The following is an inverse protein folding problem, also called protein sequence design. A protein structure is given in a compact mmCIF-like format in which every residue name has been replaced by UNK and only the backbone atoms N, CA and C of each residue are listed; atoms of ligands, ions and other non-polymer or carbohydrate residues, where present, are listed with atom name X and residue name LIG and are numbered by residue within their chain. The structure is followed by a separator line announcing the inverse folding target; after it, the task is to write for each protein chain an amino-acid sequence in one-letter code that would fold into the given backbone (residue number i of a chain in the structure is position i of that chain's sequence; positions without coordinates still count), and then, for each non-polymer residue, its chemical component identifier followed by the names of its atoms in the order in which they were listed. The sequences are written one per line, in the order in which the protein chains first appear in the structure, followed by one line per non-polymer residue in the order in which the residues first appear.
data_IF_443017570989
#
_entry.id   IF_443017570989
#
_cell.length_a   1.000
_cell.length_b   1.000
_cell.length_c   1.000
_cell.angle_alpha   90.00
_cell.angle_beta   90.00
_cell.angle_gamma   90.00
#
_symmetry.space_group_name_H-M   'P 1'
#
loop_
_entity.id
_entity.type
_entity.pdbx_description
1 polymer ?
#
# COMPACT_ATOMS: atom_id res chain seq x y z
N UNK A 1 -11.62 12.82 3.76
CA UNK A 1 -11.94 12.36 2.43
C UNK A 1 -13.45 12.37 2.02
N UNK A 2 -13.47 12.94 0.54
CA UNK A 2 -14.78 12.89 0.20
C UNK A 2 -15.42 11.22 -0.26
N UNK A 3 -16.70 10.53 0.00
CA UNK A 3 -16.83 9.43 0.12
C UNK A 3 -17.16 8.91 -1.60
N UNK A 4 -17.60 9.73 -2.47
CA UNK A 4 -17.41 9.68 -3.58
C UNK A 4 -16.34 9.20 -4.53
N UNK A 5 -15.16 10.31 -3.81
CA UNK A 5 -13.89 10.15 -4.07
C UNK A 5 -13.20 9.07 -3.83
N UNK A 6 -13.38 8.67 -2.53
CA UNK A 6 -12.85 6.99 -1.97
C UNK A 6 -13.67 5.96 -2.52
N UNK A 7 -14.67 6.02 -3.36
CA UNK A 7 -15.36 5.06 -4.12
C UNK A 7 -14.50 5.03 -5.48
N UNK A 8 -14.18 6.26 -5.64
CA UNK A 8 -13.43 6.47 -7.51
C UNK A 8 -11.95 5.82 -7.20
N UNK A 9 -11.44 5.83 -6.15
CA UNK A 9 -9.88 5.10 -5.86
C UNK A 9 -10.10 3.68 -5.31
N UNK A 10 -11.21 2.88 -6.13
CA UNK A 10 -11.29 1.49 -5.80
C UNK A 10 -11.14 1.07 -4.45
N UNK A 11 -11.36 1.88 -3.53
CA UNK A 11 -11.27 1.84 -1.69
C UNK A 11 -10.40 1.00 -1.25
N UNK A 12 -10.21 0.42 -0.42
CA UNK A 12 -9.01 -0.26 0.18
C UNK A 12 -8.57 -1.10 -0.38
N UNK A 13 -7.73 -2.15 -0.46
CA UNK A 13 -7.61 -3.38 -1.28
C UNK A 13 -7.80 -4.48 -0.20
N UNK A 14 -8.87 -5.26 -0.53
CA UNK A 14 -9.71 -6.39 0.10
C UNK A 14 -9.11 -7.69 0.28
N UNK A 15 -7.85 -7.06 -0.32
CA UNK A 15 -6.92 -9.41 0.08
C UNK A 15 -5.61 -8.33 0.62
N UNK A 16 -5.67 -7.17 1.44
CA UNK A 16 -4.41 -6.93 2.27
C UNK A 16 -5.25 -7.64 3.60
N UNK A 17 -4.07 -8.42 3.90
CA UNK A 17 -4.37 -8.96 5.43
C UNK A 17 -4.14 -8.38 6.64
N UNK A 18 -4.92 -8.03 7.20
CA UNK A 18 -4.63 -7.51 8.53
C UNK A 18 -3.59 -6.51 8.72
N UNK A 19 -4.14 -5.10 9.33
CA UNK A 19 -3.52 -3.95 9.62
C UNK A 19 -1.88 -3.88 9.00
N UNK A 20 -1.50 -2.58 8.10
CA UNK A 20 -0.04 -1.82 8.33
C UNK A 20 0.23 -2.13 6.86
N UNK A 21 -0.27 -2.51 5.49
CA UNK A 21 -0.03 -2.11 4.23
C UNK A 21 -1.43 -0.86 4.05
N UNK A 22 -2.12 -0.73 4.52
CA UNK A 22 -3.26 -0.01 3.99
C UNK A 22 -3.18 1.51 3.49
N UNK A 23 -2.10 2.10 4.58
CA UNK A 23 -1.80 3.38 4.49
C UNK A 23 -1.18 3.55 3.58
N UNK A 24 0.09 2.82 2.76
CA UNK A 24 1.12 2.77 1.81
C UNK A 24 0.32 2.78 0.65
N UNK A 25 -0.80 1.74 0.31
CA UNK A 25 -1.38 1.32 -1.31
C UNK A 25 -2.11 2.85 -1.25
N UNK A 26 -2.93 3.40 -0.32
CA UNK A 26 -3.74 4.42 -0.32
C UNK A 26 -2.81 6.06 -0.31
N UNK A 27 -2.29 5.85 -0.19
CA UNK A 27 -1.11 7.16 -0.33
C UNK A 27 0.01 7.30 -1.64
N UNK A 28 -0.20 5.87 -2.16
CA UNK A 28 0.78 5.91 -3.63
C UNK A 28 -0.22 6.20 -4.90
N UNK A 29 -1.51 5.44 -4.58
CA UNK A 29 -2.89 5.80 -5.16
C UNK A 29 -3.56 7.47 -5.39
N UNK A 30 -3.06 8.09 -4.40
CA UNK A 30 -3.49 9.38 -3.87
C UNK A 30 -2.84 10.31 -5.04
N UNK A 31 -1.14 10.16 -4.30
CA UNK A 31 -0.50 10.61 -5.23
C UNK A 31 -0.41 10.64 -6.71
N UNK A 32 -0.29 9.00 -7.12
CA UNK A 32 -0.45 8.58 -8.54
C UNK A 32 -1.77 9.35 -9.26
N UNK A 33 -2.96 9.17 -9.00
CA UNK A 33 -3.61 9.81 -9.47
C UNK A 33 -4.25 11.14 -9.43
N UNK A 34 -2.79 12.22 -8.56
CA UNK A 34 -3.19 13.40 -8.76
C UNK A 34 -3.63 14.58 -8.08
N UNK A 35 -3.50 13.88 -6.86
CA UNK A 35 -3.85 14.40 -5.64
C UNK A 35 -3.36 14.45 -4.63
N UNK A 36 -3.03 15.16 -3.99
CA UNK A 36 -2.69 15.73 -2.74
C UNK A 36 -2.92 15.26 -1.30
N UNK A 37 -2.15 14.79 -0.29
CA UNK A 37 -1.93 14.45 0.44
C UNK A 37 -1.42 15.34 1.81
N UNK A 38 -2.08 16.36 2.93
CA UNK A 38 -1.71 17.23 3.80
C UNK A 38 -2.41 16.72 4.59
N UNK A 39 -0.80 17.61 5.50
CA UNK A 39 -0.86 17.32 7.51
C UNK A 39 -1.31 18.92 7.75
N UNK A 40 -2.57 18.55 8.07
CA UNK A 40 -3.27 20.19 8.90
C UNK A 40 -3.06 20.37 10.35
N UNK A 41 -1.94 21.14 10.47
CA UNK A 41 -1.51 21.60 11.56
C UNK A 41 -2.72 22.15 13.04
N UNK A 42 -3.24 22.47 12.21
CA UNK A 42 -4.68 23.24 13.39
C UNK A 42 -5.47 22.11 14.02
N UNK A 43 -5.69 21.13 13.07
CA UNK A 43 -6.12 19.56 13.76
C UNK A 43 -5.64 18.75 14.06
N UNK A 44 -5.89 18.83 15.66
CA UNK A 44 -4.57 18.14 16.70
C UNK A 44 -5.80 17.09 17.23
N UNK A 45 -4.99 15.66 17.00
CA UNK A 45 -5.49 14.21 17.22
C UNK A 45 -4.80 13.76 18.24
N UNK A 46 -4.97 13.48 19.45
CA UNK A 46 -3.69 12.27 20.03
C UNK A 46 -3.92 10.70 19.59
N UNK A 47 -2.66 10.05 19.53
CA UNK A 47 -2.73 8.67 19.30
C UNK A 47 -1.88 8.28 20.32
N UNK A 48 -2.12 6.88 20.81
CA UNK A 48 -1.61 6.29 21.69
C UNK A 48 -0.76 5.20 21.43
N UNK A 49 0.52 5.66 21.10
CA UNK A 49 1.60 4.72 20.56
C UNK A 49 1.85 3.57 21.38
N UNK A 50 2.24 2.17 20.54
CA UNK A 50 2.30 1.67 21.53
C UNK A 50 3.23 0.58 20.86
N UNK A 51 4.44 0.04 21.66
CA UNK A 51 5.39 -0.53 21.11
C UNK A 51 5.15 -2.34 20.95
N UNK A 52 4.25 -2.28 21.48
CA UNK A 52 3.84 -3.96 20.41
C UNK A 52 2.68 -3.85 20.61
N UNK A 53 1.94 -5.01 19.48
CA UNK A 53 0.55 -4.83 18.92
C UNK A 53 -0.12 -5.53 19.71
N UNK A 54 -1.45 -4.97 20.42
CA UNK A 54 -1.80 -5.59 21.57
C UNK A 54 -3.25 -6.94 20.89
N UNK A 55 -3.07 -7.46 19.44
CA UNK A 55 -3.34 -8.11 18.73
C UNK A 55 -2.53 -9.61 18.32
N UNK A 56 -2.83 -10.55 18.08
CA UNK A 56 -1.88 -11.90 17.96
C UNK A 56 -2.29 -12.11 16.37
N UNK A 57 -1.32 -12.28 15.70
CA UNK A 57 -1.14 -12.85 14.07
C UNK A 57 -1.99 -14.35 14.26
N UNK A 58 -2.96 -15.01 13.56
CA UNK A 58 -2.82 -16.79 12.88
C UNK A 58 -1.87 -16.98 12.39
N UNK A 59 -0.26 -16.41 12.67
CA UNK A 59 0.85 -16.86 12.21
C UNK A 59 2.21 -15.56 12.60
N UNK A 60 2.94 -15.72 11.55
CA UNK A 60 4.29 -14.97 11.68
C UNK A 60 3.66 -13.37 11.18
N UNK A 61 3.66 -12.69 12.70
CA UNK A 61 3.17 -11.26 12.32
C UNK A 61 4.43 -10.33 10.82
N UNK A 62 5.78 -10.95 10.76
CA UNK A 62 6.64 -10.57 10.20
C UNK A 62 6.32 -11.04 8.54
N UNK A 63 5.40 -11.91 8.29
CA UNK A 63 5.55 -12.50 6.87
C UNK A 63 3.92 -12.12 6.49
N UNK A 64 2.95 -11.81 7.33
CA UNK A 64 1.89 -11.03 6.97
C UNK A 64 2.58 -9.57 6.68
N UNK A 65 2.87 -8.29 7.38
CA UNK A 65 3.57 -7.05 6.87
C UNK A 65 4.46 -7.07 5.75
N UNK A 66 5.57 -8.24 5.47
CA UNK A 66 6.21 -8.60 4.50
C UNK A 66 5.34 -8.38 3.01
N UNK A 67 4.35 -9.71 2.96
CA UNK A 67 3.02 -9.65 2.14
C UNK A 67 2.31 -8.43 1.71
N UNK A 68 1.69 -7.63 2.67
CA UNK A 68 1.18 -6.69 2.26
C UNK A 68 1.81 -5.48 1.68
N UNK A 69 3.54 -5.37 1.82
CA UNK A 69 4.10 -4.19 1.21
C UNK A 69 4.63 -4.72 0.58
N UNK A 70 4.73 -5.71 0.40
CA UNK A 70 5.32 -6.06 -1.15
C UNK A 70 4.00 -6.40 -2.14
N UNK A 71 2.89 -6.23 -2.08
CA UNK A 71 1.93 -6.49 -2.60
C UNK A 71 1.55 -4.80 -2.94
N UNK A 72 1.47 -4.31 -2.18
CA UNK A 72 1.86 -2.50 -2.52
C UNK A 72 2.81 -1.80 -3.08
N UNK A 73 4.37 -2.62 -3.28
CA UNK A 73 5.47 -2.09 -3.41
C UNK A 73 4.93 -2.56 -4.98
N UNK A 74 4.71 -3.99 -5.30
CA UNK A 74 4.21 -4.46 -7.06
C UNK A 74 3.17 -3.40 -7.52
N UNK A 75 2.37 -3.11 -7.06
CA UNK A 75 1.14 -2.52 -7.12
C UNK A 75 1.37 -0.55 -7.73
N UNK A 76 2.53 -0.32 -6.87
CA UNK A 76 2.79 1.29 -7.00
C UNK A 76 4.06 1.36 -7.39
N UNK A 77 4.93 0.68 -6.84
CA UNK A 77 6.35 1.09 -7.38
C UNK A 77 6.80 0.36 -8.85
N UNK A 78 6.12 -0.10 -9.63
CA UNK A 78 6.34 -0.89 -11.04
C UNK A 78 8.19 -1.23 -10.42
N UNK A 79 9.01 -1.17 -11.64
CA UNK A 79 10.92 -1.85 -11.17
C UNK A 79 11.12 -1.48 -10.16
N UNK A 80 10.70 -0.50 -9.31
CA UNK A 80 11.22 0.08 -7.53
C UNK A 80 11.07 -1.17 -7.19
N UNK A 81 10.14 -1.98 -7.01
CA UNK A 81 9.68 -3.35 -6.03
C UNK A 81 10.91 -3.66 -6.02
N UNK A 82 12.13 -4.20 -7.06
CA UNK A 82 13.50 -4.30 -6.84
C UNK A 82 14.41 -3.91 -5.62
N UNK A 83 14.16 -2.33 -5.10
CA UNK A 83 14.89 -1.72 -4.06
C UNK A 83 14.35 -2.27 -2.84
N UNK A 84 12.85 -2.43 -2.73
CA UNK A 84 12.33 -2.94 -1.81
C UNK A 84 12.57 -4.56 -1.15
N UNK A 85 12.57 -5.60 -2.74
CA UNK A 85 13.05 -6.75 -2.35
C UNK A 85 14.91 -7.29 -2.13
N UNK A 86 15.87 -6.22 -2.47
CA UNK A 86 16.83 -5.98 -1.73
C UNK A 86 16.85 -5.35 -0.39
N UNK A 87 16.07 -4.76 -0.02
CA UNK A 87 16.54 -4.23 1.68
C UNK A 87 15.63 -5.20 2.50
N UNK A 88 14.12 -5.84 2.34
CA UNK A 88 13.89 -7.25 3.13
C UNK A 88 13.93 -8.58 1.74
N UNK A 89 14.67 -8.87 2.88
CA UNK A 89 15.24 -10.61 1.92
C UNK A 89 13.77 -11.33 2.63
N UNK A 90 13.09 -10.85 3.47
CA UNK A 90 12.16 -12.21 3.59
C UNK A 90 10.93 -11.38 2.73
N UNK A 91 10.67 -10.71 1.99
CA UNK A 91 9.67 -10.67 0.79
C UNK A 91 9.92 -11.50 0.00
N UNK A 92 11.56 -11.81 -0.47
CA UNK A 92 12.13 -12.26 -2.00
C UNK A 92 10.74 -13.66 -1.83
N UNK A 93 10.92 -14.68 -0.81
CA UNK A 93 10.35 -15.95 -0.50
C UNK A 93 8.79 -15.79 -0.52
N UNK A 94 8.12 -14.57 -0.76
CA UNK A 94 6.53 -14.76 -0.71
C UNK A 94 5.97 -15.13 -1.84
N UNK A 95 5.68 -15.90 -2.21
CA UNK A 95 5.17 -16.11 -3.46
C UNK A 95 4.31 -15.18 -4.38
N UNK A 96 4.59 -14.92 -5.33
CA UNK A 96 4.00 -13.74 -6.00
C UNK A 96 2.56 -14.50 -6.88
N UNK A 97 2.52 -15.42 -7.33
CA UNK A 97 1.25 -16.78 -7.83
C UNK A 97 -0.16 -15.70 -7.32
N UNK A 98 -0.27 -15.51 -5.70
CA UNK A 98 -1.30 -15.57 -5.25
C UNK A 98 -1.87 -13.78 -5.23
N UNK A 99 -1.09 -12.56 -6.17
CA UNK A 99 -1.40 -11.41 -6.42
C UNK A 99 -1.97 -11.33 -8.10
N UNK A 100 -1.73 -12.03 -9.05
CA UNK A 100 -1.84 -11.86 -10.35
C UNK A 100 -3.31 -12.62 -10.56
N UNK A 101 -3.64 -13.20 -9.93
CA UNK A 101 -5.26 -13.76 -9.51
C UNK A 101 -6.43 -13.13 -9.52
N UNK A 102 -6.10 -11.79 -8.72
CA UNK A 102 -6.85 -10.60 -7.81
C UNK A 102 -6.99 -9.81 -8.67
N UNK A 103 -6.41 -9.64 -10.12
CA UNK A 103 -6.05 -8.35 -11.04
C UNK A 103 -7.01 -9.41 -11.98
N UNK A 104 -8.54 -10.07 -12.26
CA UNK A 104 -9.59 -9.51 -13.35
C UNK A 104 -9.46 -8.76 -13.71
N UNK A 105 -8.66 -8.19 -15.03
CA UNK A 105 -9.12 -7.64 -15.94
C UNK A 105 -9.59 -6.46 -15.66
N UNK A 106 -8.74 -5.36 -14.49
CA UNK A 106 -9.42 -4.34 -14.85
C UNK A 106 -8.33 -3.17 -15.05
N UNK A 107 -7.88 -3.32 -16.86
CA UNK A 107 -7.40 -2.28 -16.87
C UNK A 107 -8.23 -0.70 -17.60
N UNK A 108 -8.75 -0.98 -16.18
CA UNK A 108 -9.92 0.69 -15.99
C UNK A 108 -8.67 1.70 -16.63
N UNK A 109 -8.91 2.39 -17.76
CA UNK A 109 -7.88 3.63 -17.98
C UNK A 109 -8.05 4.67 -17.06
N UNK A 110 -7.13 4.53 -15.69
CA UNK A 110 -6.74 5.67 -15.15
C UNK A 110 -5.32 5.82 -16.01
N UNK A 111 -4.80 7.14 -16.28
CA UNK A 111 -4.36 7.89 -16.55
C UNK A 111 -2.68 7.11 -15.77
N UNK A 112 -1.54 6.13 -16.29
CA UNK A 112 -0.94 6.04 -15.29
C UNK A 112 0.52 6.81 -14.72
N UNK A 113 0.22 7.50 -13.76
CA UNK A 113 1.71 8.36 -13.64
C UNK A 113 2.60 6.99 -13.01
N UNK A 114 3.49 6.94 -13.53
CA UNK A 114 4.12 6.01 -13.02
C UNK A 114 5.33 6.60 -11.97
N UNK A 115 5.64 5.62 -10.61
CA UNK A 115 6.43 5.85 -9.46
C UNK A 115 7.63 7.04 -9.88
N UNK A 116 8.29 6.69 -10.96
CA UNK A 116 9.29 8.17 -11.28
C UNK A 116 8.83 9.20 -11.09
N UNK A 117 7.43 9.82 -11.13
CA UNK A 117 6.74 10.73 -11.29
C UNK A 117 6.26 11.41 -10.34
N UNK A 118 6.15 10.65 -8.91
CA UNK A 118 6.15 10.63 -7.16
C UNK A 118 7.31 11.15 -7.00
N UNK A 119 8.10 10.33 -6.65
CA UNK A 119 9.47 10.47 -6.35
C UNK A 119 10.38 11.29 -6.95
N UNK A 120 10.47 12.92 -7.20
CA UNK A 120 11.16 14.11 -7.92
C UNK A 120 12.93 13.72 -6.67
N UNK A 121 13.90 13.24 -7.64
CA UNK A 121 15.45 12.74 -7.39
C UNK A 121 15.79 13.99 -6.18
#
# INVERSE_FOLDING_TARGET
MDKAYFTKLSKYDITMDVCDGESRGISFRVGQCGCSLEIILCNRAGHVFRRRRPYTFLGDSGNVFARNTLRTAETSMDEYTKYYCTAVPLAKNISFVDFANDFGTTTTTTTTFTFTTYSPG
#
